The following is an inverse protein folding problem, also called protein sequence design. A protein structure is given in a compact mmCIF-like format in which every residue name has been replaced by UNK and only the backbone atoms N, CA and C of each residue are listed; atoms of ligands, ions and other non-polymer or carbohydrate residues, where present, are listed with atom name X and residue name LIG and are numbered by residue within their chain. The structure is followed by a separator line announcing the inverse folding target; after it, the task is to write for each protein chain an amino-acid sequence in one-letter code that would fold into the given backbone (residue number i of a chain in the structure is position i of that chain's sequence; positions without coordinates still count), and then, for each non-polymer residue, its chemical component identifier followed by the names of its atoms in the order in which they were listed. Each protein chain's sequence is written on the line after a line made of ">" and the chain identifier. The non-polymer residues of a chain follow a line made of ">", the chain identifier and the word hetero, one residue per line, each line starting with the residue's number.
data_IF_085524547985
#
_entry.id   IF_085524547985
#
_cell.length_a   1.000
_cell.length_b   1.000
_cell.length_c   1.000
_cell.angle_alpha   90.00
_cell.angle_beta   90.00
_cell.angle_gamma   90.00
#
_symmetry.space_group_name_H-M   'P 1'
#
loop_
_entity.id
_entity.type
_entity.pdbx_description
1 polymer ?
#
# COMPACT_ATOMS: atom_id res chain seq x y z
N UNK A 1 -5.19 31.31 0.47
CA UNK A 1 -4.67 30.69 1.57
C UNK A 1 -3.45 30.19 1.35
N UNK A 2 -2.17 30.66 2.36
CA UNK A 2 -1.06 29.57 1.85
C UNK A 2 -1.28 28.18 2.26
N UNK A 3 -0.13 27.23 2.29
CA UNK A 3 -0.01 25.86 2.68
C UNK A 3 0.10 25.98 4.21
N UNK A 4 0.71 26.66 5.06
CA UNK A 4 0.94 26.23 6.61
C UNK A 4 -0.68 26.91 7.33
N UNK A 5 -1.29 28.01 6.46
CA UNK A 5 -2.83 28.53 7.18
C UNK A 5 -3.66 27.28 6.91
N UNK A 6 -3.77 26.69 5.94
CA UNK A 6 -4.22 24.82 5.51
C UNK A 6 -4.08 24.38 6.68
N UNK A 7 -2.66 23.94 6.89
CA UNK A 7 -2.53 22.75 7.88
C UNK A 7 -2.95 23.54 9.73
N UNK A 8 -2.96 24.28 9.61
CA UNK A 8 -3.40 25.12 10.61
C UNK A 8 -4.96 24.96 11.28
N UNK A 9 -5.58 25.51 9.82
CA UNK A 9 -7.39 24.99 10.57
C UNK A 9 -7.15 23.73 10.14
N UNK A 10 -6.63 22.58 9.70
CA UNK A 10 -6.88 21.12 9.50
C UNK A 10 -6.69 20.56 11.05
N UNK A 11 -5.49 21.02 11.64
CA UNK A 11 -5.00 20.63 13.00
C UNK A 11 -5.82 20.94 14.14
N UNK A 12 -6.53 22.03 13.80
CA UNK A 12 -7.84 22.66 14.48
C UNK A 12 -8.62 21.28 14.74
N UNK A 13 -9.36 21.56 13.10
CA UNK A 13 -10.52 20.91 12.91
C UNK A 13 -10.67 19.28 13.39
N UNK A 14 -9.30 18.26 13.31
CA UNK A 14 -9.00 17.39 13.52
C UNK A 14 -9.45 17.30 14.66
N UNK A 15 -9.04 17.96 15.56
CA UNK A 15 -9.24 17.57 17.11
C UNK A 15 -10.77 18.53 17.34
N UNK A 16 -11.50 19.17 17.09
CA UNK A 16 -12.55 19.38 17.40
C UNK A 16 -14.02 18.61 16.72
N UNK A 17 -13.29 17.42 16.13
CA UNK A 17 -14.33 16.73 15.45
C UNK A 17 -13.99 15.35 15.83
N UNK A 18 -12.99 15.26 16.58
CA UNK A 18 -12.48 13.67 16.90
C UNK A 18 -12.10 13.01 15.70
N UNK A 19 -10.85 13.27 14.84
CA UNK A 19 -10.82 12.43 13.72
C UNK A 19 -9.32 12.45 13.67
N UNK A 20 -8.92 10.97 13.64
CA UNK A 20 -7.83 10.30 13.66
C UNK A 20 -7.44 10.56 11.77
N UNK A 21 -6.13 11.14 11.24
CA UNK A 21 -5.79 11.42 10.04
C UNK A 21 -5.44 10.24 10.07
N UNK A 22 -5.10 9.38 8.78
CA UNK A 22 -4.13 8.31 8.15
C UNK A 22 -3.94 8.72 7.03
N UNK A 23 -2.53 8.93 6.74
CA UNK A 23 -1.95 9.32 5.52
C UNK A 23 -1.23 8.34 5.29
N UNK A 24 -1.27 7.43 3.77
CA UNK A 24 -0.26 6.77 2.73
C UNK A 24 1.21 7.22 2.85
N UNK A 25 2.30 6.88 3.01
CA UNK A 25 3.64 7.10 2.46
C UNK A 25 4.34 7.83 1.11
N UNK A 26 3.21 7.92 0.24
CA UNK A 26 2.95 8.29 -0.87
C UNK A 26 2.27 9.76 -1.09
N UNK A 27 1.75 9.93 -0.21
CA UNK A 27 0.74 11.45 -0.05
C UNK A 27 1.87 12.34 0.04
N UNK A 28 1.43 13.59 -0.58
CA UNK A 28 2.35 14.87 -0.47
C UNK A 28 3.06 15.04 0.78
N UNK A 29 4.14 15.63 0.92
CA UNK A 29 4.72 16.01 2.03
C UNK A 29 3.93 16.60 3.40
N UNK A 30 3.20 17.46 2.71
CA UNK A 30 2.36 18.83 3.25
C UNK A 30 0.79 18.00 3.94
N UNK A 31 0.42 16.74 3.69
CA UNK A 31 -0.17 15.84 3.99
C UNK A 31 0.34 14.92 4.96
N UNK A 32 1.59 14.24 4.64
CA UNK A 32 2.12 13.70 5.85
C UNK A 32 2.33 14.44 7.13
N UNK A 33 2.75 15.93 7.08
CA UNK A 33 2.92 16.91 8.41
C UNK A 33 1.37 16.93 9.32
N UNK A 34 0.31 17.10 8.35
CA UNK A 34 -1.11 16.75 9.80
C UNK A 34 -1.52 15.44 9.99
N UNK A 35 -1.04 14.24 9.15
CA UNK A 35 -1.16 13.00 9.59
C UNK A 35 -1.04 12.69 11.26
N UNK A 36 -1.75 12.00 11.95
CA UNK A 36 -1.58 11.55 13.33
C UNK A 36 -0.78 10.16 13.13
N UNK A 37 -0.70 9.08 11.97
CA UNK A 37 -0.03 8.36 11.52
C UNK A 37 -0.03 8.05 10.23
N UNK A 38 1.62 8.02 9.90
CA UNK A 38 2.21 8.08 8.52
C UNK A 38 2.53 6.49 8.11
N UNK A 39 2.88 5.88 7.29
CA UNK A 39 2.72 4.48 6.46
C UNK A 39 2.32 3.74 5.34
N UNK A 40 2.90 2.59 5.36
CA UNK A 40 2.27 1.70 4.34
C UNK A 40 0.91 1.16 4.90
N UNK A 41 0.28 0.60 3.91
CA UNK A 41 -1.42 0.07 4.01
C UNK A 41 -1.54 -1.17 5.10
N UNK A 42 0.17 -1.71 5.68
CA UNK A 42 -0.05 -2.53 6.71
C UNK A 42 -0.31 -1.76 8.33
N UNK A 43 0.83 -1.20 8.33
CA UNK A 43 1.32 0.18 9.39
C UNK A 43 -0.28 0.79 9.62
N UNK A 44 -0.80 1.36 8.68
CA UNK A 44 -2.26 2.12 8.91
C UNK A 44 -3.43 1.47 8.91
N UNK A 45 -3.26 0.13 8.80
CA UNK A 45 -4.42 -0.49 9.01
C UNK A 45 -4.20 -0.90 10.61
N UNK A 46 -3.26 -1.57 10.99
CA UNK A 46 -3.26 -2.56 12.35
C UNK A 46 -3.24 -0.73 13.62
N UNK A 47 -2.53 0.78 12.83
CA UNK A 47 -2.96 2.38 13.37
C UNK A 47 -4.35 2.35 13.60
N UNK A 48 -4.96 2.62 12.62
CA UNK A 48 -6.20 2.68 12.52
C UNK A 48 -6.93 2.05 13.69
N UNK A 49 -6.89 0.82 14.09
CA UNK A 49 -7.90 0.00 15.07
C UNK A 49 -7.39 0.64 15.95
N UNK A 50 -6.51 0.94 16.69
CA UNK A 50 -5.97 1.44 17.35
C UNK A 50 -6.18 2.69 17.90
N UNK A 51 -6.44 3.69 17.04
CA UNK A 51 -6.61 4.78 17.28
C UNK A 51 -7.99 5.08 18.03
N UNK A 52 -7.99 5.93 19.33
CA UNK A 52 -9.24 6.01 20.28
C UNK A 52 -10.24 6.87 19.35
N UNK A 53 -9.69 7.67 18.23
CA UNK A 53 -11.09 8.48 17.63
C UNK A 53 -12.32 7.81 16.97
N UNK A 54 -13.17 8.72 16.80
CA UNK A 54 -14.72 8.08 16.74
C UNK A 54 -14.55 8.11 15.29
N UNK A 55 -13.86 9.30 14.94
CA UNK A 55 -13.24 9.34 13.27
C UNK A 55 -12.22 8.91 12.78
N UNK A 56 -12.19 8.31 11.79
CA UNK A 56 -10.97 8.52 10.44
C UNK A 56 -10.76 8.92 9.17
N UNK A 57 -10.10 9.63 9.12
CA UNK A 57 -9.66 10.10 7.56
C UNK A 57 -8.78 9.90 7.27
N UNK A 58 -8.75 9.21 5.98
CA UNK A 58 -7.87 8.26 5.17
C UNK A 58 -7.05 9.27 3.78
N UNK A 59 -6.54 9.62 4.20
CA UNK A 59 -5.52 9.99 2.91
C UNK A 59 -4.45 9.13 2.23
N UNK A 60 -5.02 8.29 1.21
CA UNK A 60 -4.92 7.16 0.31
C UNK A 60 -6.09 6.77 -0.10
N UNK A 61 -5.52 5.22 -0.67
CA UNK A 61 -6.65 5.02 -1.72
C UNK A 61 -7.96 3.97 -1.00
N UNK A 62 -9.01 3.94 -1.92
CA UNK A 62 -10.25 3.43 -1.40
C UNK A 62 -10.28 2.35 -0.63
N UNK A 63 -9.65 0.93 -0.98
CA UNK A 63 -9.08 -0.58 -0.35
C UNK A 63 -8.84 -0.29 0.84
N UNK A 64 -7.79 1.13 1.15
CA UNK A 64 -7.43 1.38 3.02
C UNK A 64 -7.82 1.39 3.40
N UNK A 65 -9.11 2.94 3.18
CA UNK A 65 -10.19 3.19 3.56
C UNK A 65 -11.51 1.85 4.21
N UNK A 66 -11.62 1.16 2.97
CA UNK A 66 -12.09 0.05 3.55
C UNK A 66 -12.15 -0.91 4.24
N UNK A 67 -10.32 -1.26 4.90
CA UNK A 67 -9.87 -2.25 5.28
C UNK A 67 -9.49 -1.73 6.76
N UNK A 68 -9.63 -0.20 6.86
CA UNK A 68 -10.33 0.51 7.89
C UNK A 68 -11.55 0.25 8.43
N UNK A 69 -12.57 0.53 8.00
CA UNK A 69 -13.75 0.42 8.45
C UNK A 69 -14.04 -1.44 8.52
N UNK A 70 -13.27 -2.34 8.15
CA UNK A 70 -13.69 -3.98 8.08
C UNK A 70 -13.16 -4.23 9.42
N UNK A 71 -11.69 -3.26 9.93
CA UNK A 71 -10.87 -3.26 11.33
C UNK A 71 -12.00 -2.59 12.41
N UNK A 72 -12.64 -1.97 12.02
CA UNK A 72 -13.02 -0.52 12.92
C UNK A 72 -14.38 -0.25 12.66
N UNK A 73 -15.33 -1.60 12.77
CA UNK A 73 -16.73 -0.98 12.27
C UNK A 73 -17.98 -0.37 12.60
N UNK A 74 -17.23 0.22 13.70
CA UNK A 74 -18.01 1.31 15.07
C UNK A 74 -17.78 2.50 14.54
N UNK A 75 -16.31 2.60 13.85
CA UNK A 75 -16.38 3.97 13.54
C UNK A 75 -16.55 4.68 12.10
N UNK A 76 -17.07 5.68 12.25
CA UNK A 76 -16.68 6.70 10.88
C UNK A 76 -15.32 6.86 10.00
N UNK A 77 -15.72 6.18 8.91
CA UNK A 77 -14.53 5.94 8.14
C UNK A 77 -14.39 7.34 6.47
N UNK A 78 -14.04 8.18 6.57
CA UNK A 78 -14.23 8.54 5.11
C UNK A 78 -12.93 9.04 4.57
N UNK A 79 -13.06 8.50 3.40
CA UNK A 79 -11.53 8.78 1.91
C UNK A 79 -11.86 10.10 1.43
N UNK A 80 -10.38 11.02 1.72
CA UNK A 80 -10.37 12.53 1.43
C UNK A 80 -11.13 12.77 0.11
N UNK A 81 -10.09 12.08 -0.21
CA UNK A 81 -10.75 12.33 -2.34
C UNK A 81 -11.51 10.81 -2.75
N UNK A 82 -12.78 11.09 -3.46
CA UNK A 82 -13.59 9.54 -3.63
C UNK A 82 -12.83 9.39 -4.90
N UNK A 83 -12.41 9.92 -6.03
CA UNK A 83 -12.01 9.32 -7.15
C UNK A 83 -10.69 8.35 -6.74
N UNK A 84 -9.86 8.50 -5.24
CA UNK A 84 -8.47 7.99 -5.21
C UNK A 84 -8.98 6.38 -5.02
N UNK A 85 -9.06 5.60 -6.27
CA UNK A 85 -9.66 4.10 -6.27
C UNK A 85 -8.06 3.82 -6.32
N UNK A 86 -7.67 2.60 -6.63
CA UNK A 86 -6.43 1.55 -6.98
C UNK A 86 -6.80 0.95 -8.08
N UNK A 87 -6.08 1.01 -9.33
CA UNK A 87 -5.84 0.20 -10.55
C UNK A 87 -5.70 -1.41 -10.83
N UNK A 88 -4.89 -1.71 -9.11
CA UNK A 88 -4.67 -3.25 -8.97
C UNK A 88 -6.07 -3.56 -8.43
N UNK A 89 -6.40 -3.03 -7.90
CA UNK A 89 -7.50 -3.58 -6.76
C UNK A 89 -9.07 -4.11 -7.60
N UNK A 90 -9.20 -2.98 -8.04
CA UNK A 90 -10.03 -2.90 -9.10
C UNK A 90 -9.79 -3.97 -10.52
N UNK A 91 -8.85 -5.19 -10.48
CA UNK A 91 -8.63 -5.52 -11.30
C UNK A 91 -9.10 -6.89 -12.05
N UNK A 92 -9.73 -7.38 -10.24
CA UNK A 92 -10.28 -8.92 -10.01
C UNK A 92 -11.31 -8.60 -9.12
N UNK A 93 -12.48 -9.18 -9.34
CA UNK A 93 -13.67 -9.24 -8.86
C UNK A 93 -13.95 -10.78 -8.42
N UNK A 94 -15.02 -10.34 -7.51
CA UNK A 94 -15.42 -11.47 -6.86
C UNK A 94 -15.95 -12.56 -7.60
N UNK A 95 -16.20 -12.29 -8.37
CA UNK A 95 -16.83 -13.93 -9.59
C UNK A 95 -15.83 -14.28 -10.07
N UNK A 96 -14.97 -13.64 -10.47
CA UNK A 96 -13.52 -14.06 -11.79
C UNK A 96 -13.07 -14.97 -10.44
N UNK A 97 -12.87 -14.41 -9.08
CA UNK A 97 -12.16 -15.72 -8.30
C UNK A 97 -12.57 -16.82 -7.79
N UNK A 98 -14.28 -16.24 -7.48
CA UNK A 98 -14.91 -17.82 -7.15
C UNK A 98 -15.04 -18.56 -8.11
N UNK A 99 -14.53 -18.36 -9.54
CA UNK A 99 -14.51 -19.56 -10.50
C UNK A 99 -13.29 -20.01 -10.21
N UNK A 100 -12.45 -19.20 -10.30
CA UNK A 100 -11.21 -19.68 -10.43
C UNK A 100 -10.88 -20.71 -9.16
N UNK A 101 -11.46 -20.95 -7.76
CA UNK A 101 -11.42 -21.42 -6.75
C UNK A 101 -12.51 -22.53 -6.41
N UNK A 102 -13.22 -22.67 -7.74
CA UNK A 102 -13.99 -24.03 -8.17
C UNK A 102 -13.27 -24.62 -9.06
N UNK A 103 -12.27 -24.21 -9.56
CA UNK A 103 -11.36 -24.91 -10.75
C UNK A 103 -10.21 -25.06 -9.71
N UNK A 104 -9.60 -24.95 -8.15
CA UNK A 104 -8.56 -25.27 -7.82
C UNK A 104 -9.23 -25.58 -6.50
N UNK A 105 -9.93 -26.36 -5.68
CA UNK A 105 -10.62 -26.13 -4.63
C UNK A 105 -9.62 -26.67 -3.98
N UNK A 106 -8.71 -27.10 -3.62
CA UNK A 106 -7.27 -27.53 -2.96
C UNK A 106 -6.35 -26.13 -2.55
N UNK A 107 -6.45 -25.15 -2.92
CA UNK A 107 -5.71 -24.42 -3.32
C UNK A 107 -6.40 -22.96 -2.34
N UNK A 108 -5.28 -22.27 -1.07
CA UNK A 108 -5.29 -21.31 -0.38
C UNK A 108 -5.55 -20.10 -1.22
N UNK A 109 -6.34 -19.05 -1.17
CA UNK A 109 -6.19 -17.99 -2.07
C UNK A 109 -5.63 -17.04 -1.14
N UNK A 110 -4.43 -16.76 -1.00
CA UNK A 110 -3.59 -15.36 -0.30
C UNK A 110 -3.80 -14.23 -1.49
N UNK A 111 -4.47 -13.05 -0.78
CA UNK A 111 -4.81 -12.18 -1.69
C UNK A 111 -3.83 -10.75 -1.01
N UNK A 112 -2.90 -10.20 -1.90
CA UNK A 112 -2.60 -8.81 -1.33
C UNK A 112 -3.69 -7.91 -1.16
N UNK A 113 -3.06 -7.12 0.09
CA UNK A 113 -4.38 -6.54 0.67
C UNK A 113 -4.85 -5.41 -0.22
N UNK A 114 -3.97 -4.95 -1.70
CA UNK A 114 -5.37 -3.83 -2.52
C UNK A 114 -5.73 -4.76 -3.60
N UNK A 115 -6.69 -5.12 -2.83
CA UNK A 115 -8.02 -5.59 -3.21
C UNK A 115 -9.31 -5.23 -2.51
N UNK A 116 -10.31 -5.05 -3.16
CA UNK A 116 -12.06 -4.29 -2.62
C UNK A 116 -12.03 -5.41 -1.27
N UNK A 117 -12.81 -4.66 -0.78
CA UNK A 117 -14.01 -5.21 0.18
C UNK A 117 -14.43 -6.67 -0.04
N UNK A 118 -15.40 -6.32 -0.90
CA UNK A 118 -16.18 -7.49 -1.78
C UNK A 118 -15.35 -8.30 -1.95
N UNK A 119 -14.02 -8.42 -2.95
CA UNK A 119 -13.52 -9.85 -3.38
C UNK A 119 -12.48 -10.57 -1.75
N UNK A 120 -12.00 -9.47 -0.56
CA UNK A 120 -11.94 -10.22 0.65
C UNK A 120 -12.94 -10.98 1.03
N UNK A 121 -14.05 -11.09 0.86
CA UNK A 121 -15.30 -11.60 1.35
C UNK A 121 -14.85 -13.21 1.09
N UNK A 122 -14.19 -13.64 0.17
CA UNK A 122 -14.12 -14.90 -0.42
C UNK A 122 -12.52 -14.98 -0.34
N UNK A 123 -11.33 -14.50 0.33
CA UNK A 123 -10.22 -14.84 0.27
C UNK A 123 -9.74 -15.42 1.81
N UNK A 124 -9.03 -16.19 1.57
CA UNK A 124 -8.49 -17.41 2.58
C UNK A 124 -7.86 -16.49 3.73
N UNK A 125 -6.77 -15.54 3.42
CA UNK A 125 -5.85 -14.85 3.71
C UNK A 125 -5.20 -13.73 3.46
N UNK A 126 -4.93 -12.46 3.64
CA UNK A 126 -4.73 -11.01 2.90
C UNK A 126 -2.95 -10.84 3.76
N UNK A 127 -1.90 -10.23 2.75
CA UNK A 127 -0.85 -10.13 2.76
C UNK A 127 -0.43 -8.67 2.50
N UNK A 128 0.96 -8.23 2.63
CA UNK A 128 1.53 -6.78 2.49
C UNK A 128 2.35 -7.27 1.73
N UNK A 129 2.82 -6.38 0.86
CA UNK A 129 4.60 -6.53 0.27
C UNK A 129 5.61 -7.04 1.56
N UNK A 130 5.07 -6.46 2.60
CA UNK A 130 6.22 -6.54 4.14
C UNK A 130 5.72 -8.06 5.02
N UNK A 131 4.71 -8.70 4.60
CA UNK A 131 4.62 -9.94 5.24
C UNK A 131 4.14 -10.89 4.32
N UNK A 132 4.26 -11.10 3.25
CA UNK A 132 4.01 -11.84 2.11
C UNK A 132 4.66 -12.94 2.60
N UNK A 133 5.80 -13.15 2.30
CA UNK A 133 6.74 -13.90 2.29
C UNK A 133 6.74 -15.07 3.32
N UNK A 134 6.43 -13.89 5.02
CA UNK A 134 6.42 -14.60 5.53
C UNK A 134 5.04 -15.53 5.93
N UNK A 135 3.85 -15.02 6.14
CA UNK A 135 2.65 -15.42 6.07
C UNK A 135 2.59 -17.09 5.19
N UNK A 136 3.34 -16.79 3.64
CA UNK A 136 3.23 -17.79 2.47
C UNK A 136 3.76 -18.87 3.17
N UNK A 137 5.36 -18.31 3.94
CA UNK A 137 6.25 -19.91 4.54
C UNK A 137 5.27 -20.75 5.85
N UNK A 138 4.65 -19.50 6.38
CA UNK A 138 3.72 -20.50 7.70
C UNK A 138 2.37 -20.97 7.50
N UNK A 139 1.75 -20.75 5.89
CA UNK A 139 0.50 -21.26 5.67
C UNK A 139 0.97 -23.17 5.70
N UNK A 140 -0.11 -23.79 6.13
CA UNK A 140 0.14 -25.45 6.14
C UNK A 140 -0.15 -25.86 4.79
N UNK A 141 -0.61 -25.42 3.89
CA UNK A 141 -0.94 -25.54 2.14
C UNK A 141 -0.14 -25.01 1.45
N UNK A 142 0.21 -26.22 0.82
CA UNK A 142 1.37 -25.89 -0.06
C UNK A 142 0.77 -25.08 -1.57
N UNK A 143 -0.32 -25.43 -1.41
CA UNK A 143 -1.07 -25.09 -3.21
C UNK A 143 -1.27 -23.63 -2.52
N UNK A 144 -1.16 -22.40 -3.39
CA UNK A 144 -1.05 -21.40 -3.05
C UNK A 144 -2.18 -20.44 -4.26
N UNK A 145 -2.46 -19.68 -4.36
CA UNK A 145 -3.72 -18.77 -5.57
C UNK A 145 -3.00 -17.69 -4.86
N UNK A 146 -2.15 -16.83 -5.09
CA UNK A 146 -1.74 -15.58 -5.21
C UNK A 146 -2.18 -14.45 -6.07
N UNK A 147 -3.09 -13.38 -5.22
CA UNK A 147 -3.69 -12.57 -6.40
C UNK A 147 -3.65 -10.97 -5.36
N UNK A 148 -3.57 -9.88 -6.46
CA UNK A 148 -3.99 -9.99 -7.66
C UNK A 148 -2.94 -9.47 -8.27
N UNK A 149 -1.29 -9.10 -7.70
CA UNK A 149 -0.07 -8.86 -7.95
C UNK A 149 0.71 -10.11 -8.47
N UNK A 150 0.78 -10.56 -9.74
CA UNK A 150 1.30 -11.48 -10.25
C UNK A 150 2.97 -11.13 -10.29
N UNK A 151 3.49 -9.59 -9.87
CA UNK A 151 5.05 -9.67 -9.81
C UNK A 151 5.54 -9.66 -8.06
N UNK A 152 4.74 -9.43 -7.22
CA UNK A 152 4.40 -9.52 -5.95
C UNK A 152 4.47 -11.18 -5.97
N UNK A 153 3.85 -11.92 -6.52
CA UNK A 153 3.58 -13.51 -7.08
C UNK A 153 4.56 -13.82 -6.73
N UNK A 154 5.64 -13.72 -7.73
CA UNK A 154 6.63 -14.06 -8.36
C UNK A 154 7.49 -14.31 -7.46
N UNK A 155 7.48 -12.89 -6.44
CA UNK A 155 8.85 -12.55 -5.93
C UNK A 155 8.60 -13.84 -4.81
N UNK A 156 7.11 -13.40 -4.29
CA UNK A 156 7.06 -14.55 -3.13
C UNK A 156 7.29 -16.05 -3.55
N UNK A 157 7.15 -16.56 -4.69
CA UNK A 157 7.56 -17.83 -4.97
C UNK A 157 8.40 -18.28 -5.23
N UNK A 158 9.45 -17.37 -5.39
CA UNK A 158 11.18 -17.17 -5.41
C UNK A 158 11.63 -17.52 -4.10
N UNK A 159 11.22 -16.76 -3.05
CA UNK A 159 11.55 -16.90 -1.63
C UNK A 159 10.69 -18.01 -1.08
N UNK A 160 9.72 -18.90 -1.55
CA UNK A 160 9.34 -19.78 -0.76
C UNK A 160 8.98 -20.87 -1.70
N UNK A 161 10.00 -21.52 -1.89
CA UNK A 161 10.72 -22.51 -3.55
C UNK A 161 9.85 -24.24 -2.56
N UNK A 162 9.16 -24.32 -1.34
CA UNK A 162 8.21 -25.45 -1.05
C UNK A 162 6.87 -25.35 -1.08
N UNK A 163 6.74 -23.99 -1.89
CA UNK A 163 5.21 -23.49 -1.83
C UNK A 163 5.00 -23.93 -3.82
N UNK A 164 3.76 -24.51 -3.58
CA UNK A 164 3.30 -24.35 -5.35
C UNK A 164 2.09 -22.90 -5.58
N UNK A 165 2.95 -21.94 -6.11
CA UNK A 165 1.83 -21.02 -6.04
C UNK A 165 1.35 -20.83 -7.47
N UNK A 166 0.51 -20.73 -7.52
CA UNK A 166 -0.41 -20.15 -9.16
C UNK A 166 -0.84 -18.48 -8.86
N UNK A 167 -0.30 -18.24 -10.02
CA UNK A 167 -0.50 -16.45 -10.27
C UNK A 167 -1.30 -16.52 -11.11
N UNK A 168 -2.41 -15.24 -11.08
CA UNK A 168 -3.39 -14.72 -11.91
C UNK A 168 -2.43 -13.15 -12.73
N UNK A 169 -2.98 -13.61 -14.18
CA UNK A 169 -2.46 -12.26 -14.95
C UNK A 169 -2.94 -10.76 -13.82
N UNK A 170 -2.32 -9.85 -13.19
CA UNK A 170 -2.30 -8.58 -12.95
C UNK A 170 -1.85 -8.16 -12.26
N UNK A 171 -1.43 -6.99 -11.65
CA UNK A 171 -0.74 -6.43 -10.85
C UNK A 171 -0.33 -4.30 -10.76
N UNK A 172 0.60 -4.05 -10.49
CA UNK A 172 0.34 -2.43 -10.16
C UNK A 172 1.06 -1.88 -11.84
N UNK A 173 0.35 -1.25 -12.28
CA UNK A 173 0.58 -0.66 -13.81
C UNK A 173 1.83 0.47 -13.53
N UNK A 174 2.08 0.70 -12.33
CA UNK A 174 2.69 2.25 -12.05
C UNK A 174 4.10 1.40 -12.00
N UNK A 175 4.80 -0.02 -10.87
CA UNK A 175 5.46 -0.54 -10.72
C UNK A 175 5.40 -1.07 -12.25
N UNK A 176 4.90 -2.28 -12.68
CA UNK A 176 5.12 -2.71 -13.82
C UNK A 176 5.50 -2.02 -15.15
N UNK A 177 5.42 -0.94 -15.24
CA UNK A 177 5.55 -0.21 -16.47
C UNK A 177 7.58 0.18 -16.51
N UNK A 178 7.91 -0.24 -14.92
CA UNK A 178 9.35 0.03 -15.27
C UNK A 178 9.92 -0.64 -15.77
N UNK A 179 11.12 -0.71 -16.37
CA UNK A 179 11.81 -1.94 -17.42
C UNK A 179 13.29 -1.71 -16.83
N UNK A 180 14.04 -2.34 -17.32
CA UNK A 180 15.72 -2.56 -17.33
C UNK A 180 16.30 -1.17 -18.23
N UNK A 181 16.32 -0.98 -18.57
CA UNK A 181 16.24 0.20 -19.50
C UNK A 181 16.56 1.31 -18.61
N UNK A 182 15.25 1.74 -17.60
CA UNK A 182 14.71 2.91 -16.49
C UNK A 182 16.15 2.49 -15.53
N UNK A 183 16.51 1.01 -15.22
CA UNK A 183 17.21 1.23 -14.23
C UNK A 183 19.11 0.84 -15.00
N UNK A 184 18.85 0.87 -16.16
CA UNK A 184 20.17 0.74 -16.57
C UNK A 184 20.95 2.44 -16.70
N UNK A 185 20.02 3.45 -17.24
CA UNK A 185 19.90 4.74 -17.46
C UNK A 185 20.11 5.00 -15.87
N UNK A 186 19.93 5.14 -14.93
CA UNK A 186 19.82 5.21 -13.42
C UNK A 186 20.61 5.36 -13.17
N UNK A 187 21.46 4.21 -13.27
CA UNK A 187 22.94 3.61 -12.69
C UNK A 187 24.13 4.11 -13.37
N UNK A 188 23.70 4.48 -14.79
CA UNK A 188 24.67 5.51 -15.72
C UNK A 188 24.82 6.69 -14.72
N UNK A 189 23.79 7.51 -14.59
CA UNK A 189 23.79 8.98 -13.75
C UNK A 189 24.06 8.86 -12.47
N UNK A 190 23.89 7.78 -11.59
CA UNK A 190 24.65 7.63 -10.46
C UNK A 190 24.96 6.30 -10.13
N UNK A 191 26.53 5.99 -10.58
CA UNK A 191 27.12 4.75 -10.70
C UNK A 191 27.23 4.02 -9.35
N UNK A 192 27.10 4.83 -8.35
CA UNK A 192 27.95 4.37 -7.07
C UNK A 192 26.42 4.31 -5.73
N UNK A 193 25.09 4.54 -6.60
CA UNK A 193 23.80 4.51 -5.85
C UNK A 193 23.39 2.66 -5.84
N UNK A 194 22.92 2.64 -4.21
CA UNK A 194 22.07 1.44 -4.32
C UNK A 194 20.44 1.41 -4.98
N UNK A 195 20.71 0.63 -5.62
CA UNK A 195 19.04 0.44 -6.04
C UNK A 195 18.34 -0.18 -5.42
N UNK A 196 17.53 0.04 -5.08
CA UNK A 196 15.73 -0.29 -4.04
C UNK A 196 14.73 -0.86 -4.28
N UNK A 197 14.12 -1.68 -4.68
CA UNK A 197 12.87 -1.62 -5.89
C UNK A 197 12.09 -2.35 -4.62
N UNK A 198 10.67 -2.29 -4.71
CA UNK A 198 9.29 -2.35 -4.58
C UNK A 198 9.26 -4.12 -5.16
N UNK A 199 8.91 -5.35 -4.92
CA UNK A 199 8.45 -6.58 -5.08
C UNK A 199 7.26 -6.45 -6.49
N UNK A 200 6.68 -5.56 -6.34
CA UNK A 200 5.50 -4.96 -7.67
C UNK A 200 6.15 -4.91 -8.97
N UNK A 201 7.59 -4.35 -8.73
CA UNK A 201 8.18 -4.28 -9.97
C UNK A 201 8.45 -5.34 -10.97
N UNK A 202 8.78 -5.40 -11.88
CA UNK A 202 8.45 -6.58 -13.02
C UNK A 202 9.68 -7.19 -12.21
N UNK A 203 10.02 -9.41 -12.96
CA UNK A 203 11.25 -9.56 -12.26
C UNK A 203 12.64 -9.42 -12.87
N UNK A 204 12.43 -8.71 -14.30
CA UNK A 204 13.56 -8.53 -14.35
C UNK A 204 14.37 -7.02 -13.77
N UNK A 205 13.60 -5.44 -13.49
CA UNK A 205 13.62 -4.82 -12.73
C UNK A 205 14.55 -5.62 -11.50
N UNK A 206 13.48 -6.18 -10.61
CA UNK A 206 13.71 -6.88 -9.50
C UNK A 206 15.36 -7.65 -8.97
N UNK A 207 15.39 -8.76 -10.23
CA UNK A 207 17.08 -9.12 -10.37
C UNK A 207 18.16 -8.25 -10.54
N UNK A 208 17.60 -6.77 -10.84
CA UNK A 208 19.16 -5.55 -10.78
C UNK A 208 19.50 -4.75 -9.80
N UNK A 209 18.29 -5.42 -9.01
CA UNK A 209 18.33 -4.44 -7.34
C UNK A 209 19.18 -4.96 -6.31
N UNK A 210 19.75 -3.88 -5.81
CA UNK A 210 20.72 -4.48 -4.41
C UNK A 210 20.17 -4.64 -3.10
N UNK A 211 18.70 -4.25 -3.01
CA UNK A 211 17.60 -4.54 -2.20
C UNK A 211 16.14 -4.22 -2.50
N UNK A 212 15.53 -5.30 -2.63
CA UNK A 212 14.15 -5.55 -2.47
C UNK A 212 13.06 -5.36 -1.11
N UNK A 213 12.11 -4.91 -1.22
CA UNK A 213 11.61 -5.05 -0.10
C UNK A 213 10.04 -3.74 0.04
N UNK A 214 9.42 -3.85 0.70
CA UNK A 214 8.08 -3.11 0.97
C UNK A 214 8.62 -1.40 0.94
N UNK A 215 7.64 -0.87 1.03
CA UNK A 215 8.12 0.77 0.92
C UNK A 215 8.54 1.12 2.35
N UNK A 216 8.43 0.71 3.64
CA UNK A 216 8.88 0.81 4.70
C UNK A 216 10.10 -0.13 4.47
N UNK A 217 9.97 -0.99 4.45
CA UNK A 217 11.55 -1.96 3.93
C UNK A 217 12.63 -1.31 3.34
N UNK A 218 12.04 -0.28 1.93
CA UNK A 218 12.93 0.45 1.56
C UNK A 218 13.69 1.68 2.52
N UNK A 219 12.29 2.25 2.92
CA UNK A 219 13.16 3.21 3.73
C UNK A 219 13.65 2.82 4.86
N UNK A 220 13.41 1.99 5.66
CA UNK A 220 14.39 1.38 6.98
C UNK A 220 15.98 0.81 6.52
N UNK A 221 15.57 0.28 5.28
CA UNK A 221 17.26 -0.28 4.96
C UNK A 221 18.46 1.08 4.52
N UNK A 222 17.43 1.99 3.63
CA UNK A 222 18.05 3.11 3.15
C UNK A 222 18.73 4.41 4.06
N UNK A 223 17.71 4.24 5.75
CA UNK A 223 18.23 5.15 6.87
C UNK A 223 19.04 4.14 7.70
N UNK A 224 19.30 2.89 7.76
CA UNK A 224 20.32 2.18 8.27
C UNK A 224 21.58 2.20 7.74
N UNK A 225 21.55 1.93 6.43
CA UNK A 225 22.27 1.39 5.49
C UNK A 225 23.96 2.54 5.07
N UNK A 226 25.12 2.47 5.13
CA UNK A 226 26.48 3.05 5.40
C UNK A 226 26.25 4.18 4.06
N UNK A 227 25.56 3.32 3.30
CA UNK A 227 25.66 3.83 1.64
C UNK A 227 24.93 5.38 1.81
N UNK A 228 25.65 5.83 0.46
CA UNK A 228 25.24 7.39 1.21
C UNK A 228 23.98 7.73 -0.43
N UNK A 229 24.23 6.93 -1.40
CA UNK A 229 23.41 7.12 -2.52
C UNK A 229 22.65 6.50 -2.99
N UNK A 230 21.26 6.13 -3.09
CA UNK A 230 20.25 5.29 -3.58
C UNK A 230 19.30 6.03 -4.67
N UNK A 231 19.04 5.08 -5.24
CA UNK A 231 18.07 4.67 -6.41
C UNK A 231 16.51 4.06 -5.96
N UNK A 232 15.46 4.73 -5.63
CA UNK A 232 14.76 4.71 -5.33
C UNK A 232 13.10 3.67 -6.45
N UNK A 233 13.36 2.31 -6.17
CA UNK A 233 12.24 1.60 -7.31
C UNK A 233 10.88 1.56 -6.79
N UNK A 234 10.54 2.44 -6.24
CA UNK A 234 8.74 2.39 -5.98
C UNK A 234 8.39 4.36 -6.38
N UNK A 235 6.82 4.57 -5.65
CA UNK A 235 6.52 5.71 -5.92
C UNK A 235 7.17 6.70 -5.51
N UNK A 236 7.34 7.79 -5.95
CA UNK A 236 8.65 9.08 -6.44
C UNK A 236 8.23 9.79 -5.12
N UNK A 237 7.23 9.98 -4.10
CA UNK A 237 7.68 10.54 -2.73
C UNK A 237 8.38 9.97 -1.78
N UNK A 238 8.93 8.63 -1.54
CA UNK A 238 9.54 7.77 -1.46
C UNK A 238 10.88 8.41 -1.18
N UNK A 239 11.87 9.05 -2.42
CA UNK A 239 13.10 9.71 -2.91
C UNK A 239 13.01 10.80 -2.27
N UNK A 240 11.90 11.63 -2.25
CA UNK A 240 11.60 12.64 -1.56
C UNK A 240 11.56 12.64 0.10
N UNK A 241 10.92 11.82 0.35
CA UNK A 241 10.86 11.74 2.14
C UNK A 241 12.39 11.58 2.61
N UNK A 242 12.37 10.52 1.41
CA UNK A 242 13.79 9.66 2.39
C UNK A 242 14.60 11.20 2.67
N UNK A 243 14.87 11.82 1.32
CA UNK A 243 16.00 13.36 0.92
C UNK A 243 15.49 13.94 2.45
N UNK A 244 14.22 14.29 2.55
CA UNK A 244 13.92 15.36 4.09
C UNK A 244 14.58 14.67 4.79
N UNK A 245 14.16 13.25 5.52
CA UNK A 245 14.46 12.75 6.60
C UNK A 245 16.11 12.55 7.29
N UNK A 246 17.13 12.57 5.67
CA UNK A 246 17.99 12.14 6.10
C UNK A 246 18.85 13.19 4.83
N UNK A 247 19.13 14.10 5.32
CA UNK A 247 19.70 15.26 4.62
C UNK A 247 21.33 15.17 4.33
N UNK A 248 21.73 14.19 4.77
CA UNK A 248 23.04 13.69 4.96
C UNK A 248 23.53 12.67 3.54
N UNK A 249 22.03 12.29 3.37
CA UNK A 249 22.40 11.01 1.80
C UNK A 249 21.51 11.86 0.89
N UNK A 250 21.53 10.92 -0.73
CA UNK A 250 21.25 10.92 -1.52
C UNK A 250 20.63 10.61 -1.94
N UNK A 251 19.24 10.58 -2.64
CA UNK A 251 17.98 9.66 -2.88
C UNK A 251 17.81 10.35 -4.49
N UNK A 252 17.49 9.47 -5.43
CA UNK A 252 17.40 9.62 -6.48
C UNK A 252 16.08 9.04 -7.20
N UNK A 253 14.97 9.05 -7.62
CA UNK A 253 13.73 8.54 -7.92
C UNK A 253 14.11 7.73 -9.56
N UNK A 254 14.19 6.32 -9.27
CA UNK A 254 14.39 5.39 -10.79
C UNK A 254 14.25 6.18 -12.23
N UNK A 255 12.24 6.19 -12.14
CA UNK A 255 12.21 6.91 -13.17
C UNK A 255 10.94 7.87 -13.04
N UNK A 256 10.55 8.66 -13.45
CA UNK A 256 9.50 9.84 -13.73
C UNK A 256 8.06 8.57 -13.71
N UNK A 257 8.60 7.58 -14.53
CA UNK A 257 6.85 7.02 -14.71
C UNK A 257 6.16 6.23 -12.81
N UNK A 258 7.30 6.29 -12.13
CA UNK A 258 6.56 5.65 -10.74
C UNK A 258 5.70 6.67 -10.12
N UNK A 259 4.56 7.45 -10.71
CA UNK A 259 4.14 8.64 -10.00
C UNK A 259 2.38 8.16 -9.94
N UNK A 260 2.59 7.63 -9.25
CA UNK A 260 0.74 6.96 -8.91
C UNK A 260 -0.21 8.03 -8.79
N UNK A 261 -0.85 8.30 -9.91
CA UNK A 261 -1.86 9.22 -10.06
C UNK A 261 -3.08 9.46 -8.72
N UNK A 262 -3.55 7.94 -8.52
CA UNK A 262 -4.47 7.65 -7.73
C UNK A 262 -4.04 8.01 -6.24
N UNK A 263 -2.71 8.38 -5.95
CA UNK A 263 -2.30 8.21 -4.63
C UNK A 263 -2.19 9.89 -4.66
N UNK A 264 -1.82 10.36 -5.65
CA UNK A 264 -1.58 12.08 -5.64
C UNK A 264 -2.39 12.67 -6.13
N UNK A 265 -3.89 12.28 -5.88
CA UNK A 265 -5.23 13.14 -6.12
C UNK A 265 -5.88 13.57 -5.15
N UNK A 266 -4.85 13.09 -3.97
CA UNK A 266 -5.44 13.46 -2.41
C UNK A 266 -4.86 14.65 -2.23
N UNK A 267 -5.74 15.96 -2.11
CA UNK A 267 -4.66 17.15 -1.91
C UNK A 267 -4.76 17.89 -0.72
N UNK A 268 -4.29 18.89 -0.15
CA UNK A 268 -4.17 19.66 1.40
C UNK A 268 -6.17 20.37 1.62
N UNK A 269 -6.62 20.48 0.19
CA UNK A 269 -7.97 20.98 0.10
C UNK A 269 -8.60 20.29 -0.05
N UNK A 270 -8.63 19.22 -0.57
CA UNK A 270 -9.66 17.76 -0.05
C UNK A 270 -9.76 17.31 1.23
N UNK A 271 -8.52 16.97 1.93
CA UNK A 271 -8.85 16.96 3.36
C UNK A 271 -9.28 17.90 4.27
N UNK A 272 -8.77 19.22 4.14
CA UNK A 272 -9.66 20.21 4.55
C UNK A 272 -10.86 20.62 4.52
N UNK A 273 -11.29 20.22 3.14
CA UNK A 273 -12.95 20.29 2.41
C UNK A 273 -13.88 18.90 3.45
N UNK A 274 -13.23 17.82 3.55
CA UNK A 274 -13.81 16.64 4.03
C UNK A 274 -13.62 16.61 5.19
N UNK A 275 -12.63 17.47 6.50
CA UNK A 275 -13.20 17.95 7.87
C UNK A 275 -14.08 19.20 8.27
N UNK A 276 -14.37 20.11 7.05
CA UNK A 276 -16.00 20.58 6.95
C UNK A 276 -17.07 20.36 6.25
N UNK A 277 -16.88 18.73 5.94
CA UNK A 277 -18.69 18.48 5.40
C UNK A 277 -18.66 18.61 4.24
N UNK A 278 -17.37 19.24 3.44
CA UNK A 278 -17.85 19.82 2.02
C UNK A 278 -17.21 18.63 1.21
N UNK A 279 -17.11 17.75 0.92
CA UNK A 279 -15.88 16.82 0.07
C UNK A 279 -15.81 15.05 1.01
N UNK A 280 -14.87 14.43 0.18
CA UNK A 280 -14.53 13.05 0.40
C UNK A 280 -15.81 12.44 0.40
N UNK A 281 -15.31 11.14 1.17
CA UNK A 281 -17.03 10.16 0.93
C UNK A 281 -16.77 8.99 2.30
N UNK A 282 -17.92 9.03 3.12
CA UNK A 282 -18.29 7.93 3.96
C UNK A 282 -17.89 6.78 3.88
N UNK A 283 -17.39 5.87 3.83
CA UNK A 283 -17.19 4.12 3.85
C UNK A 283 -18.01 3.74 4.34
N UNK A 284 -19.34 2.89 3.87
CA UNK A 284 -20.24 1.73 4.20
C UNK A 284 -20.04 0.84 3.56
N UNK A 285 -19.63 -0.03 4.19
CA UNK A 285 -19.80 -1.28 3.93
C UNK A 285 -21.10 -2.21 4.63
N UNK A 286 -21.74 -3.12 4.53
CA UNK A 286 -22.91 -3.87 4.82
C UNK A 286 -22.31 -5.04 6.15
N UNK A 287 -23.04 -5.44 7.20
CA UNK A 287 -22.36 -5.88 8.27
C UNK A 287 -21.91 -7.76 7.43
N UNK A 288 -22.68 -8.05 6.96
CA UNK A 288 -22.26 -9.56 6.04
C UNK A 288 -20.51 -9.37 5.36
N UNK A 289 -20.60 -7.72 4.79
CA UNK A 289 -18.99 -7.74 3.77
C UNK A 289 -17.98 -7.53 4.83
N UNK A 290 -18.54 -6.65 6.12
CA UNK A 290 -17.82 -6.54 7.03
C UNK A 290 -17.08 -7.74 7.35
N UNK A 291 -17.88 -8.78 8.52
CA UNK A 291 -17.78 -9.90 8.75
C UNK A 291 -16.64 -10.78 7.94
N UNK A 292 -17.16 -10.82 6.88
CA UNK A 292 -16.18 -11.82 5.73
C UNK A 292 -15.21 -11.11 5.37
N UNK A 293 -15.15 -10.25 4.98
CA UNK A 293 -13.59 -9.61 4.82
C UNK A 293 -12.76 -9.39 5.78
N UNK A 294 -13.40 -9.79 7.06
CA UNK A 294 -12.55 -9.24 8.07
C UNK A 294 -11.55 -10.65 8.93
N UNK A 295 -12.42 -11.67 8.15
CA UNK A 295 -11.72 -13.61 8.39
C UNK A 295 -10.51 -13.10 7.73
N UNK A 296 -10.25 -12.69 6.71
CA UNK A 296 -8.87 -12.88 5.90
C UNK A 296 -7.69 -11.97 6.35
N UNK A 297 -8.59 -10.79 6.87
CA UNK A 297 -7.48 -9.37 7.81
C UNK A 297 -6.55 -10.14 8.67
N UNK A 298 -7.41 -10.87 9.47
CA UNK A 298 -7.69 -11.34 11.07
C UNK A 298 -6.52 -12.39 10.55
N UNK A 299 -6.46 -13.49 9.64
CA UNK A 299 -5.58 -14.06 9.43
C UNK A 299 -4.46 -14.01 9.24
N UNK A 300 -4.41 -12.47 8.14
CA UNK A 300 -3.41 -11.51 8.25
C UNK A 300 -2.36 -11.28 9.59
N UNK A 301 -2.63 -10.62 10.39
CA UNK A 301 -2.70 -10.33 11.85
C UNK A 301 -2.04 -11.23 12.00
N UNK A 302 -2.55 -12.54 12.31
CA UNK A 302 -2.67 -14.01 13.23
C UNK A 302 -0.84 -14.14 12.53
N UNK A 303 -1.20 -14.56 11.21
CA UNK A 303 0.64 -14.87 10.76
C UNK A 303 1.59 -14.25 10.43
N UNK A 304 1.69 -12.89 10.34
CA UNK A 304 2.47 -11.60 9.72
C UNK A 304 3.66 -11.27 11.18
#
# INVERSE_FOLDING_TARGET
>A
MNISSIQEQILKLKKEKDVCILAHSYQAHEILEIADYTGDSYKLSVDASKAENKNILMCGVRFMAETCKILSPEKTVYLAQPIAGCSMADQMDKQLISQVKKMYPDYTVVAYINTTAELKTICDVCVTSSSAVKIVNNLDNKNILFIPDCNLGDYVAKQCPDKNIKLLNGGCPIHACVNVEDVKKAKELHPNALVLVHPECTPEVVAMADYVGSTSGIMNYAKKSDAKEFIIGTEISIAEHLQYECPDKNFYGLTLKLICPNMKSTTLVDVYNCLNGNGGEEIKLDDQTITDARKCIDEMIRLG
#
